data_IF_034685277128
#
_entry.id   IF_034685277128
#
_cell.length_a   1.000
_cell.length_b   1.000
_cell.length_c   1.000
_cell.angle_alpha   90.00
_cell.angle_beta   90.00
_cell.angle_gamma   90.00
#
_symmetry.space_group_name_H-M   'P 1'
#
loop_
_entity.id
_entity.type
_entity.pdbx_description
1 polymer ?
#
# COMPACT_ATOMS: atom_id res chain seq x y z
N UNK A 1 -1.12 21.71 -11.04
CA UNK A 1 -0.17 21.89 -10.44
C UNK A 1 0.69 21.11 -9.74
N UNK A 2 1.81 20.58 -9.93
CA UNK A 2 2.13 18.84 -9.35
C UNK A 2 2.97 19.54 -8.24
N UNK A 3 2.48 18.62 -6.90
CA UNK A 3 2.86 18.97 -6.08
C UNK A 3 4.49 18.39 -5.60
N UNK A 4 5.37 19.35 -5.33
CA UNK A 4 6.48 18.71 -4.64
C UNK A 4 6.59 18.76 -3.36
N UNK A 5 5.45 17.63 -3.11
CA UNK A 5 5.78 17.01 -1.59
C UNK A 5 7.11 15.93 -1.95
N UNK A 6 8.48 16.24 -1.37
CA UNK A 6 9.16 15.48 -1.02
C UNK A 6 8.90 14.93 0.11
N UNK A 7 8.25 13.48 0.20
CA UNK A 7 7.88 13.27 1.42
C UNK A 7 9.51 12.62 1.97
N UNK A 8 9.58 14.04 3.13
CA UNK A 8 10.92 13.05 4.01
C UNK A 8 10.58 12.27 5.26
N UNK A 9 10.69 10.90 5.15
CA UNK A 9 11.23 10.56 6.16
C UNK A 9 11.61 11.22 7.74
N UNK A 10 11.19 12.11 7.78
CA UNK A 10 11.69 12.71 9.05
C UNK A 10 10.42 13.26 9.84
N UNK A 11 10.99 13.60 11.26
CA UNK A 11 10.22 14.27 12.20
C UNK A 11 10.09 15.79 11.60
N UNK A 12 10.05 16.26 10.30
CA UNK A 12 10.26 17.56 10.26
C UNK A 12 8.83 17.93 9.81
N UNK A 13 8.60 16.87 8.82
CA UNK A 13 7.14 16.70 8.11
C UNK A 13 6.35 16.70 8.85
N UNK A 14 4.87 17.98 8.71
CA UNK A 14 3.75 18.33 9.49
C UNK A 14 3.12 16.85 8.80
N UNK A 15 2.80 17.05 8.17
CA UNK A 15 1.71 15.74 6.88
C UNK A 15 2.56 14.52 8.13
N UNK A 16 3.72 13.86 7.57
CA UNK A 16 4.13 12.67 8.24
C UNK A 16 3.97 12.68 10.04
N UNK A 17 4.08 13.39 10.64
CA UNK A 17 3.47 13.69 11.86
C UNK A 17 2.11 13.41 12.10
N UNK A 18 1.39 13.91 11.66
CA UNK A 18 -0.24 14.06 11.48
C UNK A 18 -0.52 12.69 11.35
N UNK A 19 0.23 11.87 10.48
CA UNK A 19 -0.28 10.65 9.71
C UNK A 19 0.60 9.68 11.12
N UNK A 20 1.55 9.71 11.85
CA UNK A 20 2.32 8.91 12.77
C UNK A 20 1.43 9.19 13.98
N UNK A 21 0.35 10.57 14.17
CA UNK A 21 -0.70 10.30 15.69
C UNK A 21 -1.54 9.80 14.92
N UNK A 22 -1.85 9.81 13.84
CA UNK A 22 -3.26 9.24 13.25
C UNK A 22 -3.33 7.40 13.50
N UNK A 23 -2.40 6.69 13.52
CA UNK A 23 -1.81 5.42 13.41
C UNK A 23 -1.70 5.07 14.93
N UNK A 24 -1.34 6.12 16.14
CA UNK A 24 -0.62 5.97 16.87
C UNK A 24 0.47 5.17 17.14
N UNK A 25 1.26 5.22 15.75
CA UNK A 25 2.71 4.73 16.25
C UNK A 25 3.16 5.46 16.87
N UNK A 26 3.30 6.94 17.79
CA UNK A 26 3.64 7.55 18.68
C UNK A 26 5.21 6.44 19.57
N UNK A 27 4.68 5.80 20.11
CA UNK A 27 6.00 5.16 21.26
C UNK A 27 6.63 4.28 20.39
N UNK A 28 6.26 3.65 18.90
CA UNK A 28 6.69 2.71 18.62
C UNK A 28 7.44 2.49 17.38
N UNK A 29 8.70 3.20 17.50
CA UNK A 29 9.68 3.69 16.85
C UNK A 29 10.04 2.78 14.98
N UNK A 30 9.67 1.48 15.68
CA UNK A 30 10.10 0.29 14.62
C UNK A 30 8.89 0.19 13.48
N UNK A 31 8.09 0.12 14.19
CA UNK A 31 6.58 0.31 13.01
C UNK A 31 6.19 1.31 12.38
N UNK A 32 6.36 2.40 13.10
CA UNK A 32 6.61 4.08 12.67
C UNK A 32 7.67 4.28 11.53
N UNK A 33 8.88 3.76 11.68
CA UNK A 33 9.65 3.62 10.65
C UNK A 33 9.53 3.18 9.34
N UNK A 34 8.57 2.14 9.34
CA UNK A 34 8.74 0.76 8.67
C UNK A 34 6.64 1.27 8.10
N UNK A 35 6.35 1.82 8.47
CA UNK A 35 4.87 2.83 7.79
C UNK A 35 5.43 4.05 6.79
N UNK A 36 6.26 4.72 7.71
CA UNK A 36 7.14 6.04 6.85
C UNK A 36 7.84 5.72 5.45
N UNK A 37 8.26 4.09 5.29
CA UNK A 37 9.04 3.43 4.60
C UNK A 37 7.98 3.36 3.10
N UNK A 38 7.07 2.79 3.54
CA UNK A 38 6.06 2.21 2.84
C UNK A 38 5.07 3.23 2.31
N UNK A 39 4.95 4.56 2.99
CA UNK A 39 4.45 5.66 2.61
C UNK A 39 5.09 6.14 1.57
N UNK A 40 6.57 6.35 2.04
CA UNK A 40 7.11 7.07 0.58
C UNK A 40 7.77 6.53 -0.23
N UNK A 41 7.31 4.92 -0.15
CA UNK A 41 7.64 4.27 -1.60
C UNK A 41 6.26 4.27 -2.79
N UNK A 42 4.94 4.12 -1.86
CA UNK A 42 4.07 4.59 -2.62
C UNK A 42 3.89 5.86 -3.18
N UNK A 43 4.30 7.00 -2.21
CA UNK A 43 4.11 8.42 -3.18
C UNK A 43 5.48 7.79 -3.99
N UNK A 44 6.38 7.85 -4.23
CA UNK A 44 7.48 7.39 -5.33
C UNK A 44 6.61 6.77 -6.47
N UNK A 45 6.41 5.51 -6.34
CA UNK A 45 5.63 4.48 -6.91
C UNK A 45 4.44 5.86 -7.94
N UNK A 46 4.05 6.01 -7.51
CA UNK A 46 2.10 7.00 -7.43
C UNK A 46 3.52 8.24 -8.80
N UNK A 47 3.95 8.72 -8.01
CA UNK A 47 4.65 9.73 -9.04
C UNK A 47 5.51 9.41 -10.58
N UNK A 48 6.27 8.23 -10.15
CA UNK A 48 6.21 7.95 -11.75
C UNK A 48 5.21 7.12 -12.19
N UNK A 49 4.27 6.60 -11.84
CA UNK A 49 3.07 6.28 -12.69
C UNK A 49 2.78 7.51 -13.45
N UNK A 50 2.49 8.58 -12.70
CA UNK A 50 2.40 9.95 -13.33
C UNK A 50 2.91 10.28 -14.06
N UNK A 51 4.36 10.15 -13.65
CA UNK A 51 5.34 10.48 -15.02
C UNK A 51 5.85 10.18 -16.20
N UNK A 52 5.53 8.50 -16.15
CA UNK A 52 5.72 7.52 -17.09
C UNK A 52 4.47 7.50 -17.90
N UNK A 53 3.42 8.38 -17.45
CA UNK A 53 1.34 8.23 -18.38
C UNK A 53 0.79 6.90 -17.81
N UNK A 54 1.00 6.44 -16.90
CA UNK A 54 0.17 5.18 -16.59
C UNK A 54 -0.94 5.53 -15.98
N UNK A 55 -0.65 6.22 -14.78
CA UNK A 55 -1.76 7.16 -14.43
C UNK A 55 -2.34 8.01 -15.22
N UNK A 56 -3.55 8.36 -15.83
CA UNK A 56 -3.46 9.76 -16.75
C UNK A 56 -5.04 10.14 -16.55
N UNK A 57 -5.77 9.42 -15.46
CA UNK A 57 -7.19 9.85 -15.04
C UNK A 57 -7.01 10.06 -13.69
N UNK A 58 -7.96 11.12 -12.98
CA UNK A 58 -7.84 11.72 -11.85
C UNK A 58 -9.61 11.92 -11.19
N UNK A 59 -10.35 11.42 -11.62
CA UNK A 59 -11.76 11.91 -10.98
C UNK A 59 -12.02 11.28 -10.12
N UNK A 60 -11.81 10.12 -10.21
CA UNK A 60 -12.05 8.82 -8.64
C UNK A 60 -11.11 8.00 -8.77
N UNK A 61 -10.68 7.69 -7.20
CA UNK A 61 -9.92 6.88 -6.63
C UNK A 61 -10.52 6.00 -5.43
N UNK A 62 -10.64 4.61 -4.99
CA UNK A 62 -10.88 3.40 -4.62
C UNK A 62 -9.58 3.54 -3.11
N UNK A 63 -9.70 3.79 -1.98
CA UNK A 63 -8.85 2.81 -1.45
C UNK A 63 -9.44 1.72 -0.44
N UNK A 64 -9.31 0.23 -0.71
CA UNK A 64 -9.26 -1.00 -0.23
C UNK A 64 -8.62 -1.24 1.17
N UNK A 65 -8.92 -1.22 2.40
CA UNK A 65 -8.63 -1.42 3.51
C UNK A 65 -8.13 0.09 3.69
N UNK A 66 -8.73 1.20 3.81
CA UNK A 66 -7.81 2.33 3.56
C UNK A 66 -7.46 2.54 5.41
N UNK A 67 -7.61 1.64 6.11
CA UNK A 67 -7.53 2.28 7.76
C UNK A 67 -7.65 3.25 8.17
N UNK A 68 -7.23 4.47 8.82
CA UNK A 68 -7.31 5.75 9.15
C UNK A 68 -6.95 6.41 7.94
N UNK A 69 -6.90 6.11 7.19
CA UNK A 69 -7.18 7.38 5.87
C UNK A 69 -5.45 7.20 5.06
N UNK A 70 -4.35 7.70 5.90
CA UNK A 70 -3.70 7.96 5.27
C UNK A 70 -3.38 7.73 3.76
N UNK A 71 -3.58 6.69 2.55
CA UNK A 71 -3.31 6.72 1.64
C UNK A 71 -4.64 7.51 0.82
N UNK A 72 -5.14 7.12 1.15
CA UNK A 72 -6.70 8.56 0.80
C UNK A 72 -6.39 9.69 0.93
N UNK A 73 -5.76 9.86 1.68
CA UNK A 73 -4.88 11.37 1.80
C UNK A 73 -3.99 11.75 0.85
N UNK A 74 -3.24 10.56 0.84
CA UNK A 74 -1.96 11.03 -0.41
C UNK A 74 -2.85 10.82 -2.05
N UNK A 75 -3.26 10.14 -2.02
CA UNK A 75 -4.43 10.00 -3.67
C UNK A 75 -5.25 11.41 -3.43
N UNK A 76 -5.64 11.79 -2.51
CA UNK A 76 -6.13 13.25 -2.85
C UNK A 76 -5.27 14.52 -3.07
N UNK A 77 -3.71 14.36 -2.27
CA UNK A 77 -3.14 15.21 -2.34
C UNK A 77 -2.38 14.91 -4.09
N UNK A 78 -2.24 14.14 -5.04
CA UNK A 78 -2.38 13.97 -5.72
C UNK A 78 -3.07 14.84 -6.96
N UNK A 79 -4.22 14.86 -6.89
CA UNK A 79 -4.91 15.44 -7.69
C UNK A 79 -6.11 14.53 -7.70
N UNK A 80 -6.26 13.23 -7.41
CA UNK A 80 -7.42 12.56 -7.71
C UNK A 80 -8.72 13.90 -6.66
N UNK A 81 -9.95 13.83 -7.69
CA UNK A 81 -10.86 14.56 -7.38
C UNK A 81 -11.85 14.21 -6.22
N UNK A 82 -11.74 12.60 -6.12
CA UNK A 82 -13.16 11.96 -5.47
C UNK A 82 -12.30 10.59 -4.65
N UNK A 83 -12.08 10.90 -3.74
CA UNK A 83 -11.30 9.75 -2.85
C UNK A 83 -12.25 9.12 -1.92
N UNK A 84 -12.16 7.72 -2.27
CA UNK A 84 -13.24 6.61 -1.50
C UNK A 84 -12.50 5.67 -0.85
N UNK A 85 -12.26 6.23 1.05
CA UNK A 85 -11.55 4.72 1.16
C UNK A 85 -12.60 4.16 1.91
N UNK A 86 -12.63 2.98 2.00
CA UNK A 86 -13.29 1.98 3.00
C UNK A 86 -12.28 1.07 3.67
N UNK A 87 -13.19 0.43 5.20
CA UNK A 87 -12.17 -0.51 5.67
C UNK A 87 -13.90 -1.43 6.62
N UNK A 88 -13.02 -2.39 6.98
CA UNK A 88 -13.96 -2.92 7.66
C UNK A 88 -14.47 -2.64 8.90
N UNK A 89 -13.30 -1.92 9.92
CA UNK A 89 -13.16 -1.53 11.13
C UNK A 89 -13.91 -0.37 11.19
N UNK A 90 -14.58 -0.37 12.13
CA UNK A 90 -15.67 1.37 12.18
C UNK A 90 -14.88 2.29 13.05
N UNK A 91 -14.19 1.54 13.75
CA UNK A 91 -12.65 2.63 14.65
C UNK A 91 -12.13 2.78 13.87
N UNK A 92 -11.68 2.82 12.25
CA UNK A 92 -10.66 3.33 11.49
C UNK A 92 -11.25 4.21 10.84
N UNK A 93 -12.06 4.04 10.62
CA UNK A 93 -13.13 4.89 9.49
C UNK A 93 -13.43 6.12 10.22
N UNK A 94 -13.71 5.62 11.77
CA UNK A 94 -14.40 7.36 12.57
C UNK A 94 -13.00 8.32 12.81
N UNK A 95 -12.04 7.64 13.12
CA UNK A 95 -10.32 8.38 13.13
C UNK A 95 -10.11 8.98 11.60
N UNK A 96 -10.47 8.03 10.64
CA UNK A 96 -10.38 8.58 8.70
C UNK A 96 -11.20 9.71 9.04
N UNK A 97 -12.23 10.02 9.16
CA UNK A 97 -13.26 11.25 9.23
C UNK A 97 -12.81 12.21 9.84
N UNK A 98 -12.86 12.16 10.95
CA UNK A 98 -12.37 13.01 12.00
C UNK A 98 -10.77 13.49 11.69
N UNK A 99 -10.11 13.09 11.11
CA UNK A 99 -9.00 13.36 10.73
C UNK A 99 -9.11 14.31 9.31
N UNK A 100 -9.66 14.11 8.35
CA UNK A 100 -9.78 14.24 6.54
C UNK A 100 -11.16 15.05 6.51
N UNK A 101 -11.84 15.38 7.30
CA UNK A 101 -13.48 15.92 7.11
C UNK A 101 -13.43 17.17 6.79
N UNK A 102 -11.89 17.95 6.80
CA UNK A 102 -11.82 19.56 6.32
C UNK A 102 -11.19 19.17 4.72
N UNK A 103 -11.32 18.79 3.71
CA UNK A 103 -10.51 18.96 2.80
C UNK A 103 -11.29 19.95 2.25
N UNK A 104 -10.10 20.48 0.93
CA UNK A 104 -10.59 21.58 -0.04
C UNK A 104 -12.03 21.38 -0.73
N UNK A 105 -12.23 22.50 -0.89
CA UNK A 105 -13.74 22.47 -1.46
C UNK A 105 -14.16 21.72 -2.99
N UNK A 106 -12.84 21.88 -3.40
CA UNK A 106 -12.96 21.09 -5.30
C UNK A 106 -12.92 19.28 -4.72
N UNK A 107 -12.05 19.07 -3.77
CA UNK A 107 -11.98 18.04 -3.73
C UNK A 107 -12.35 17.42 -2.76
N UNK A 108 -12.86 15.76 -2.63
CA UNK A 108 -14.07 15.20 -1.68
C UNK A 108 -13.29 13.61 -1.43
N UNK A 109 -12.44 13.70 -0.04
CA UNK A 109 -12.32 12.70 0.80
C UNK A 109 -13.76 11.84 1.55
N UNK A 110 -13.95 10.64 1.14
CA UNK A 110 -15.22 9.64 2.02
C UNK A 110 -14.82 8.96 2.57
N UNK A 111 -15.25 8.37 3.29
CA UNK A 111 -14.93 7.03 4.38
C UNK A 111 -16.14 5.96 4.46
N UNK A 112 -16.13 4.92 4.25
CA UNK A 112 -17.05 4.53 4.14
C UNK A 112 -16.36 2.89 5.06
N UNK A 113 -17.36 2.24 6.31
CA UNK A 113 -17.32 0.67 6.71
C UNK A 113 -17.59 0.10 5.79
N UNK A 114 -17.22 -0.71 4.90
CA UNK A 114 -17.53 -1.62 4.44
C UNK A 114 -16.37 -3.07 3.76
N UNK A 115 -17.09 -3.68 3.51
CA UNK A 115 -16.34 -5.63 3.47
C UNK A 115 -15.92 -5.55 2.02
N UNK A 116 -14.72 -5.71 1.53
CA UNK A 116 -13.93 -5.73 0.51
C UNK A 116 -14.61 -7.10 -0.19
N UNK A 117 -14.68 -8.11 0.48
CA UNK A 117 -15.76 -8.73 0.01
C UNK A 117 -17.21 -8.92 -0.44
N UNK A 118 -17.43 -7.82 -0.36
CA UNK A 118 -19.20 -7.51 -0.52
C UNK A 118 -19.32 -6.13 -1.24
N UNK A 119 -17.93 -5.61 -1.83
CA UNK A 119 -17.67 -4.31 -2.31
C UNK A 119 -18.92 -4.36 -3.35
N UNK A 120 -19.50 -2.89 -3.57
CA UNK A 120 -20.58 -2.68 -4.80
C UNK A 120 -19.84 -2.47 -6.11
N UNK A 121 -20.33 -3.67 -7.22
CA UNK A 121 -19.77 -3.41 -8.31
C UNK A 121 -20.07 -2.61 -9.44
N UNK A 122 -21.10 -1.77 -8.80
CA UNK A 122 -21.46 -0.68 -10.26
C UNK A 122 -21.25 1.00 -10.18
N UNK A 123 -20.07 0.94 -9.26
CA UNK A 123 -19.12 2.18 -9.01
C UNK A 123 -17.63 1.97 -9.73
N UNK A 124 -17.20 2.90 -10.79
CA UNK A 124 -16.11 2.30 -11.44
C UNK A 124 -15.36 3.90 -10.92
N UNK A 125 -13.70 3.44 -10.82
CA UNK A 125 -12.83 3.93 -10.35
C UNK A 125 -11.75 4.03 -11.16
N UNK A 126 -11.08 5.42 -11.13
CA UNK A 126 -9.73 5.68 -12.19
C UNK A 126 -8.46 4.91 -11.80
N UNK A 127 -8.51 5.13 -10.76
CA UNK A 127 -7.50 3.89 -9.68
C UNK A 127 -7.97 3.86 -8.44
N UNK A 128 -7.68 2.20 -8.20
CA UNK A 128 -7.86 1.17 -7.25
C UNK A 128 -6.66 1.42 -5.80
N UNK A 129 -5.80 1.80 -5.21
CA UNK A 129 -5.50 1.09 -4.46
C UNK A 129 -6.26 -0.16 -3.40
N UNK A 130 -5.24 -1.24 -3.09
CA UNK A 130 -5.58 -2.35 -2.13
C UNK A 130 -4.32 -2.61 -1.74
N UNK A 131 -4.08 -2.34 -0.23
CA UNK A 131 -2.87 -2.63 0.59
C UNK A 131 -2.76 -3.32 1.88
N UNK A 132 -2.10 -4.56 1.53
CA UNK A 132 -2.37 -5.49 3.04
C UNK A 132 -3.71 -6.22 2.85
N UNK A 133 -4.40 -6.20 2.15
CA UNK A 133 -6.10 -6.61 2.50
C UNK A 133 -6.30 -8.19 2.02
N UNK A 134 -5.56 -8.62 0.82
CA UNK A 134 -6.20 -9.65 0.38
C UNK A 134 -5.53 -11.02 0.92
N UNK A 135 -4.74 -10.83 1.48
CA UNK A 135 -3.84 -11.49 2.48
C UNK A 135 -4.41 -12.16 3.92
N UNK A 136 -5.42 -11.26 4.20
CA UNK A 136 -6.40 -10.90 5.51
C UNK A 136 -7.47 -11.60 5.21
N UNK A 137 -8.11 -11.85 4.14
CA UNK A 137 -9.00 -11.76 3.86
C UNK A 137 -9.94 -13.40 3.69
N UNK A 138 -10.93 -13.74 3.68
CA UNK A 138 -11.45 -15.25 3.87
C UNK A 138 -11.55 -15.53 2.33
N UNK A 139 -12.14 -14.60 1.46
CA UNK A 139 -12.58 -15.16 0.25
C UNK A 139 -11.81 -14.06 -0.71
N UNK A 140 -10.04 -14.04 -0.80
CA UNK A 140 -9.34 -13.12 -1.87
C UNK A 140 -9.62 -13.47 -2.91
N UNK A 141 -10.47 -14.29 -3.85
CA UNK A 141 -10.88 -14.22 -4.96
C UNK A 141 -12.60 -13.37 -5.29
N UNK A 142 -13.25 -13.14 -4.10
CA UNK A 142 -14.02 -12.16 -4.53
C UNK A 142 -13.58 -10.99 -4.29
N UNK A 143 -12.68 -10.35 -3.16
CA UNK A 143 -11.75 -9.03 -3.29
C UNK A 143 -11.72 -8.58 -4.67
N UNK A 144 -10.61 -9.90 -5.34
CA UNK A 144 -9.72 -9.47 -6.50
C UNK A 144 -10.85 -9.25 -7.95
N UNK A 145 -11.94 -9.94 -7.50
CA UNK A 145 -13.19 -9.91 -8.59
C UNK A 145 -13.97 -8.63 -8.57
N UNK A 146 -14.20 -8.32 -7.24
CA UNK A 146 -15.13 -6.93 -6.96
C UNK A 146 -13.82 -5.53 -7.18
N UNK A 147 -12.34 -5.98 -7.12
CA UNK A 147 -11.46 -4.51 -7.59
C UNK A 147 -11.85 -4.71 -9.14
N UNK A 148 -11.56 -5.59 -10.26
CA UNK A 148 -11.79 -5.90 -11.21
C UNK A 148 -13.19 -5.08 -11.80
N UNK A 149 -14.12 -5.93 -10.96
CA UNK A 149 -15.44 -4.77 -11.25
C UNK A 149 -15.36 -3.21 -10.84
N UNK A 150 -14.81 -2.63 -9.98
CA UNK A 150 -15.07 -1.57 -9.48
C UNK A 150 -14.05 -0.56 -10.31
N UNK A 151 -12.93 -1.55 -11.32
CA UNK A 151 -11.67 -0.70 -12.19
C UNK A 151 -12.72 0.12 -13.42
N UNK A 152 -12.41 1.02 -13.60
CA UNK A 152 -13.12 1.59 -14.74
C UNK A 152 -11.71 1.31 -15.77
N UNK A 153 -12.50 0.98 -17.45
CA UNK A 153 -11.59 0.79 -18.50
C UNK A 153 -10.69 1.97 -18.74
N UNK A 154 -9.37 1.62 -18.62
CA UNK A 154 -8.24 2.35 -19.05
C UNK A 154 -7.77 2.62 -17.37
N UNK A 155 -8.45 2.56 -16.19
CA UNK A 155 -7.89 2.62 -14.80
C UNK A 155 -7.18 1.66 -14.60
N UNK A 156 -6.37 2.16 -13.56
CA UNK A 156 -5.39 1.60 -12.49
C UNK A 156 -5.36 1.16 -11.10
N UNK A 157 -5.01 -0.45 -11.21
CA UNK A 157 -5.10 -0.51 -9.97
C UNK A 157 -3.27 -0.94 -9.16
N UNK A 158 -3.33 -0.43 -8.01
CA UNK A 158 -2.16 -0.78 -7.37
C UNK A 158 -2.42 -1.88 -5.81
N UNK A 159 -2.42 -2.74 -5.90
CA UNK A 159 -2.46 -3.70 -4.88
C UNK A 159 -0.86 -4.27 -4.49
N UNK A 160 -0.87 -4.38 -2.96
CA UNK A 160 0.15 -4.80 -2.21
C UNK A 160 -0.01 -6.48 -2.03
N UNK A 161 1.33 -7.21 -2.55
CA UNK A 161 1.48 -8.78 -2.10
C UNK A 161 2.59 -9.49 -1.66
N UNK A 162 2.19 -9.85 -0.37
CA UNK A 162 3.49 -10.54 0.11
C UNK A 162 4.42 -11.62 -0.23
N UNK A 163 5.53 -11.31 -0.26
CA UNK A 163 6.22 -12.47 -1.14
C UNK A 163 6.92 -13.35 0.38
N UNK A 164 6.29 -14.19 0.51
CA UNK A 164 6.73 -15.77 1.75
C UNK A 164 7.74 -16.04 1.86
N UNK A 165 8.80 -15.69 -0.11
CA UNK A 165 9.99 -16.27 -0.36
C UNK A 165 11.27 -15.32 0.03
N UNK A 166 10.58 -14.10 0.61
CA UNK A 166 11.72 -13.36 0.46
C UNK A 166 12.54 -13.43 1.54
N UNK A 167 13.94 -12.77 1.50
CA UNK A 167 15.38 -12.86 2.39
C UNK A 167 14.66 -13.10 3.61
N UNK A 168 14.17 -11.46 4.20
CA UNK A 168 13.62 -10.79 5.88
C UNK A 168 12.77 -12.41 5.94
N UNK A 169 12.26 -12.34 5.17
CA UNK A 169 10.91 -13.84 6.15
C UNK A 169 11.69 -15.15 6.21
N UNK A 170 12.82 -15.46 5.41
CA UNK A 170 13.66 -16.71 5.33
C UNK A 170 14.47 -16.41 6.47
N UNK A 171 15.05 -15.67 7.17
CA UNK A 171 15.73 -15.21 8.19
C UNK A 171 14.98 -15.33 9.26
N UNK A 172 13.48 -14.54 9.35
CA UNK A 172 12.84 -14.53 10.51
C UNK A 172 12.03 -16.11 10.57
N UNK A 173 11.80 -16.93 9.72
CA UNK A 173 11.63 -18.37 9.83
C UNK A 173 12.43 -19.03 10.81
N UNK A 174 13.90 -19.01 10.28
CA UNK A 174 15.01 -19.49 10.92
C UNK A 174 14.90 -18.90 12.17
N UNK A 175 14.72 -17.72 12.55
CA UNK A 175 15.09 -17.60 13.77
C UNK A 175 13.75 -17.88 14.94
N UNK A 176 13.03 -17.71 14.53
CA UNK A 176 12.07 -18.54 15.37
C UNK A 176 12.25 -19.89 15.53
N UNK A 177 12.81 -20.99 14.38
CA UNK A 177 12.37 -22.72 14.67
C UNK A 177 13.96 -22.57 15.30
N UNK A 178 14.96 -21.50 15.89
CA UNK A 178 16.50 -21.63 16.47
C UNK A 178 15.73 -21.01 17.93
N UNK A 179 14.43 -20.58 18.09
CA UNK A 179 14.29 -19.40 19.48
C UNK A 179 13.55 -20.57 20.14
N UNK A 180 12.59 -21.51 18.94
CA UNK A 180 11.62 -22.27 19.72
C UNK A 180 10.05 -21.39 20.00
N UNK A 181 10.09 -20.63 19.49
CA UNK A 181 9.10 -19.41 20.20
C UNK A 181 7.94 -19.38 19.31
N UNK A 182 6.78 -19.32 19.37
CA UNK A 182 5.21 -19.31 18.67
C UNK A 182 5.49 -18.51 17.49
N UNK A 183 5.27 -18.71 16.33
CA UNK A 183 5.00 -17.43 15.29
C UNK A 183 4.00 -16.44 15.95
N UNK A 184 4.11 -15.24 15.59
CA UNK A 184 3.03 -14.45 14.94
C UNK A 184 2.19 -14.85 14.21
N UNK A 185 0.42 -14.79 14.19
CA UNK A 185 -0.02 -15.24 13.53
C UNK A 185 -0.41 -14.01 12.55
N UNK A 186 -0.10 -13.02 12.10
CA UNK A 186 -0.09 -12.02 11.18
C UNK A 186 1.42 -12.57 10.03
N UNK A 187 2.85 -13.01 10.61
CA UNK A 187 3.49 -13.10 9.54
C UNK A 187 3.01 -14.79 9.33
N UNK A 188 2.22 -15.97 9.85
CA UNK A 188 1.58 -16.66 9.52
C UNK A 188 0.85 -16.61 8.22
N UNK A 189 -0.17 -15.61 8.46
CA UNK A 189 -1.11 -15.43 7.50
C UNK A 189 -0.16 -14.87 5.88
N UNK A 190 0.97 -14.19 5.89
CA UNK A 190 1.68 -13.60 5.16
C UNK A 190 2.61 -15.04 4.54
N UNK A 191 3.04 -15.70 5.13
CA UNK A 191 2.98 -17.13 4.60
C UNK A 191 2.67 -18.09 3.72
N UNK A 192 0.89 -17.67 4.50
CA UNK A 192 -0.34 -18.67 3.35
C UNK A 192 -0.10 -18.21 2.16
N UNK A 193 -0.01 -17.19 2.06
CA UNK A 193 -0.18 -16.13 0.49
C UNK A 193 1.17 -16.04 -0.48
N UNK A 194 1.09 -16.87 -0.97
CA UNK A 194 2.37 -16.63 -2.09
C UNK A 194 2.16 -15.66 -3.25
N UNK A 195 2.89 -15.13 -3.81
CA UNK A 195 2.85 -14.01 -4.35
C UNK A 195 1.97 -14.44 -6.21
N UNK A 196 2.62 -15.99 -6.48
CA UNK A 196 1.83 -16.47 -7.40
C UNK A 196 0.70 -16.80 -7.72
N UNK A 197 0.00 -16.75 -6.27
CA UNK A 197 -1.84 -16.99 -6.31
C UNK A 197 -2.16 -16.11 -6.43
N UNK A 198 -1.81 -14.55 -6.01
CA UNK A 198 -2.28 -13.66 -6.59
C UNK A 198 -2.06 -13.32 -7.70
N UNK A 199 -1.28 -13.26 -8.67
CA UNK A 199 -0.94 -13.84 -9.97
C UNK A 199 -2.11 -14.19 -10.99
N UNK A 200 -2.41 -15.56 -10.45
CA UNK A 200 -3.33 -15.74 -10.77
C UNK A 200 -4.83 -15.46 -10.34
N UNK A 201 -5.16 -15.09 -9.28
CA UNK A 201 -6.45 -14.68 -9.05
C UNK A 201 -6.62 -13.08 -10.13
N UNK A 202 -5.41 -12.30 -10.47
CA UNK A 202 -5.55 -11.64 -11.31
C UNK A 202 -5.38 -12.22 -12.78
N UNK A 203 -5.14 -13.00 -13.13
CA UNK A 203 -4.70 -13.28 -14.34
C UNK A 203 -6.75 -13.99 -14.52
N UNK A 204 -7.23 -14.68 -13.82
CA UNK A 204 -8.84 -15.23 -13.33
C UNK A 204 -9.75 -14.10 -13.47
N UNK A 205 -9.31 -13.02 -13.61
CA UNK A 205 -10.45 -11.50 -13.65
C UNK A 205 -9.94 -10.83 -14.69
N UNK A 206 -9.25 -11.48 -15.82
CA UNK A 206 -9.10 -10.46 -16.52
C UNK A 206 -8.17 -9.06 -17.00
N UNK A 207 -7.45 -9.45 -15.59
CA UNK A 207 -6.09 -7.96 -14.84
C UNK A 207 -4.33 -8.46 -15.59
N UNK A 208 -4.23 -7.38 -15.93
CA UNK A 208 -2.60 -8.28 -16.47
C UNK A 208 -1.73 -7.29 -15.28
N UNK A 209 -0.84 -7.38 -15.03
CA UNK A 209 0.28 -6.93 -13.98
C UNK A 209 1.20 -6.09 -15.06
N UNK A 210 1.28 -4.89 -14.83
CA UNK A 210 2.23 -4.21 -15.93
C UNK A 210 3.67 -3.15 -15.44
N UNK A 211 3.54 -3.18 -14.21
CA UNK A 211 4.66 -3.09 -13.50
C UNK A 211 4.56 -4.32 -11.76
N UNK A 212 5.93 -4.50 -11.36
CA UNK A 212 5.84 -4.77 -9.94
C UNK A 212 7.05 -3.84 -9.78
N UNK A 213 7.12 -3.57 -8.46
CA UNK A 213 7.96 -2.91 -7.56
C UNK A 213 8.19 -3.70 -6.10
N UNK A 214 9.57 -4.17 -5.95
CA UNK A 214 9.56 -4.72 -4.05
C UNK A 214 9.63 -3.63 -3.29
N UNK A 215 9.37 -4.14 -2.05
CA UNK A 215 9.20 -3.11 -1.08
C UNK A 215 9.76 -3.74 0.65
N UNK A 216 10.27 -3.32 1.21
CA UNK A 216 10.38 -3.69 2.81
C UNK A 216 11.98 -4.36 2.44
N UNK A 217 13.06 -3.95 1.72
CA UNK A 217 13.76 -5.03 1.80
C UNK A 217 15.38 -4.93 2.85
N UNK A 218 15.15 -4.23 3.45
CA UNK A 218 15.26 -4.03 4.98
C UNK A 218 14.60 -4.17 6.19
N UNK A 219 14.67 -5.30 6.85
CA UNK A 219 13.81 -5.36 8.18
C UNK A 219 14.77 -5.93 9.11
N UNK A 220 15.94 -5.02 9.35
CA UNK A 220 16.21 -5.54 10.89
C UNK A 220 15.41 -3.80 11.85
N UNK A 221 14.85 -4.25 12.95
CA UNK A 221 14.91 -3.11 14.01
C UNK A 221 15.40 -2.52 14.79
N UNK A 222 16.91 -3.17 14.81
CA UNK A 222 17.26 -2.41 15.51
C UNK A 222 18.19 -1.41 14.48
N UNK A 223 18.82 -1.71 13.31
CA UNK A 223 19.03 -0.85 12.18
C UNK A 223 17.89 0.45 12.18
N UNK A 224 17.01 0.03 12.01
CA UNK A 224 15.83 0.96 11.71
C UNK A 224 15.68 2.36 12.82
N UNK A 225 15.49 1.88 14.04
CA UNK A 225 15.55 2.10 15.38
C UNK A 225 16.74 3.12 15.60
N UNK A 226 17.93 2.94 14.90
CA UNK A 226 19.23 3.72 15.26
C UNK A 226 18.90 4.51 13.73
N UNK A 227 18.17 4.08 12.73
CA UNK A 227 18.27 5.78 11.81
C UNK A 227 17.31 6.26 11.75
N UNK A 228 16.31 6.01 12.71
CA UNK A 228 15.07 7.54 12.89
C UNK A 228 16.07 8.24 13.20
N UNK A 229 14.94 9.42 12.85
CA UNK A 229 15.63 10.87 13.00
C UNK A 229 16.48 11.58 12.20
N UNK A 230 17.24 10.14 11.95
CA UNK A 230 19.17 10.41 10.92
C UNK A 230 18.41 11.38 9.67
N UNK A 231 19.79 11.89 8.59
CA UNK A 231 19.42 12.08 7.37
C UNK A 231 19.77 10.95 6.66
N UNK A 232 20.07 9.87 7.26
CA UNK A 232 20.50 8.31 6.56
C UNK A 232 19.20 7.76 6.19
N UNK A 233 18.29 7.96 6.94
CA UNK A 233 17.01 7.16 7.02
C UNK A 233 16.31 7.59 5.05
N UNK A 234 16.11 8.20 4.77
CA UNK A 234 15.89 8.90 3.90
C UNK A 234 16.83 8.66 2.95
N UNK A 235 17.82 8.82 2.99
CA UNK A 235 18.51 8.29 1.81
C UNK A 235 18.75 6.47 2.09
N UNK A 236 18.22 5.77 2.54
CA UNK A 236 18.06 4.35 2.89
C UNK A 236 16.66 4.10 2.22
N UNK A 237 15.48 5.03 2.21
CA UNK A 237 14.67 4.60 1.37
C UNK A 237 14.67 4.97 -0.21
N UNK A 238 15.62 5.76 -0.62
CA UNK A 238 15.73 6.08 -1.71
C UNK A 238 16.39 5.11 -2.42
N UNK A 239 17.39 4.39 -1.79
CA UNK A 239 18.12 3.24 -2.08
C UNK A 239 17.36 1.94 -2.09
N UNK A 240 16.29 1.71 -1.23
CA UNK A 240 15.92 0.17 -1.38
C UNK A 240 14.64 0.82 -2.67
N UNK A 241 13.95 1.93 -2.60
CA UNK A 241 13.34 2.03 -3.91
C UNK A 241 14.10 1.63 -5.48
N UNK A 242 15.05 2.37 -5.64
CA UNK A 242 16.31 2.23 -6.67
C UNK A 242 16.65 0.53 -6.76
N UNK A 243 16.62 -0.20 -5.71
CA UNK A 243 17.10 -1.24 -5.71
C UNK A 243 15.88 -2.50 -5.80
N UNK A 244 14.80 -2.04 -5.61
CA UNK A 244 13.63 -2.94 -5.24
C UNK A 244 13.31 -2.99 -6.53
N UNK A 245 12.99 -2.24 -7.77
CA UNK A 245 13.19 -2.44 -9.04
C UNK A 245 13.94 -3.06 -9.93
N UNK A 246 14.91 -3.45 -9.56
CA UNK A 246 15.81 -4.29 -10.36
C UNK A 246 15.60 -5.74 -10.25
N UNK A 247 15.56 -6.36 -11.17
CA UNK A 247 15.53 -8.04 -11.42
C UNK A 247 17.12 -8.37 -11.28
N UNK A 248 17.24 -9.32 -10.25
CA UNK A 248 16.64 -9.98 -9.38
C UNK A 248 16.34 -9.97 -7.83
N UNK A 249 17.23 -7.91 -7.26
CA UNK A 249 16.62 -7.81 -6.47
C UNK A 249 14.91 -7.38 -6.06
N UNK A 250 14.51 -7.28 -6.59
CA UNK A 250 13.05 -6.86 -6.36
C UNK A 250 12.30 -8.30 -5.71
N UNK A 251 12.78 -9.63 -6.09
CA UNK A 251 12.52 -10.87 -5.22
C UNK A 251 13.41 -10.67 -3.81
N UNK A 252 14.14 -10.25 -3.36
CA UNK A 252 14.18 -10.50 -2.51
C UNK A 252 13.11 -9.40 -1.10
N UNK A 253 12.78 -8.53 -2.06
CA UNK A 253 11.75 -8.03 -0.78
C UNK A 253 10.32 -8.52 -0.48
N UNK A 254 9.98 -8.05 0.85
CA UNK A 254 8.63 -8.41 1.92
C UNK A 254 7.76 -8.64 1.16
N UNK A 255 7.51 -7.78 0.23
CA UNK A 255 6.34 -7.03 -0.44
C UNK A 255 6.50 -6.96 -1.85
N UNK A 256 5.48 -7.29 -2.56
CA UNK A 256 5.60 -6.31 -3.75
C UNK A 256 4.14 -5.51 -4.25
N UNK A 257 4.42 -4.59 -4.76
CA UNK A 257 3.20 -3.46 -4.94
C UNK A 257 3.14 -3.75 -7.01
N UNK A 258 1.97 -4.16 -6.88
CA UNK A 258 1.45 -5.00 -8.14
C UNK A 258 0.50 -3.51 -8.84
N UNK A 259 1.38 -3.26 -10.21
CA UNK A 259 -0.01 -2.54 -10.70
C UNK A 259 -0.81 -3.36 -11.66
N UNK A 260 -1.89 -2.77 -11.65
CA UNK A 260 -2.51 -3.86 -12.44
C UNK A 260 -3.52 -2.88 -13.74
N UNK A 261 -3.78 -3.30 -14.85
CA UNK A 261 -4.82 -2.86 -15.73
C UNK A 261 -6.10 -4.13 -16.31
N UNK A 262 -7.10 -3.87 -16.35
CA UNK A 262 -7.59 -4.84 -17.61
C UNK A 262 -6.97 -5.33 -18.67
N UNK A 263 -6.56 -6.41 -18.73
CA UNK A 263 -6.44 -6.94 -19.85
C UNK A 263 -7.06 -6.09 -21.29
N UNK A 264 -6.37 -5.68 -22.67
CA UNK A 264 -6.95 -5.22 -23.54
C UNK A 264 -7.67 -6.31 -24.39
N UNK A 265 -8.68 -6.35 -25.18
CA UNK A 265 -9.36 -7.10 -25.49
C UNK A 265 -8.62 -6.65 -26.95
N UNK A 266 -8.20 -8.20 -27.32
CA UNK A 266 -7.27 -8.04 -29.17
C UNK A 266 -8.70 -7.96 -29.89
#
# INVERSE_FOLDING_TARGET
MFYRVDFRCDDRDPLQRQLDELYGYRDDVETRVLHRLRLNLFFRLLRELIADRVVTRFDSALDIGCNAGAYSKILSDFGFRRVEGIDIDEGQIAKAEAAFAAVAPERTIAFRVANAEELDRTRRHDFILCTEVIEHTSRPERVVANLAAALAPGGIAVVTVPNAFSLPYALARAAYRLKRKPRDPVFEDHLKYPFWRALRLFDDQGLEVVRTTGTNLCFNARLLRALAGTPLLPALSRAQFAVARRWPLKYAAMFFYMVLRHRSQT
#
